data_IF_558656507106
#
_entry.id   IF_558656507106
#
_cell.length_a   1.000
_cell.length_b   1.000
_cell.length_c   1.000
_cell.angle_alpha   90.00
_cell.angle_beta   90.00
_cell.angle_gamma   90.00
#
_symmetry.space_group_name_H-M   'P 1'
#
loop_
_entity.id
_entity.type
_entity.pdbx_description
1 polymer ?
#
# COMPACT_ATOMS: atom_id res chain seq x y z
N UNK A 1 27.74 -8.72 -10.41
CA UNK A 1 26.22 -9.52 -9.85
C UNK A 1 25.11 -9.07 -10.49
N UNK A 2 25.21 -10.01 -11.85
CA UNK A 2 23.48 -9.91 -12.82
C UNK A 2 23.13 -10.92 -12.56
N UNK A 3 22.80 -11.65 -11.61
CA UNK A 3 21.08 -11.77 -10.97
C UNK A 3 20.21 -11.17 -10.30
N UNK A 4 21.01 -10.05 -9.83
CA UNK A 4 19.87 -9.02 -8.74
C UNK A 4 19.08 -7.99 -10.75
N UNK A 5 20.11 -7.66 -10.73
CA UNK A 5 19.29 -6.76 -11.99
C UNK A 5 18.41 -7.50 -12.73
N UNK A 6 18.50 -8.75 -13.02
CA UNK A 6 17.28 -9.93 -13.17
C UNK A 6 16.28 -9.73 -12.91
N UNK A 7 16.37 -9.67 -11.25
CA UNK A 7 14.67 -9.84 -10.46
C UNK A 7 14.23 -8.34 -10.75
N UNK A 8 15.57 -7.36 -10.40
CA UNK A 8 14.82 -5.84 -10.20
C UNK A 8 15.10 -5.03 -11.08
N UNK A 9 15.33 -5.48 -12.23
CA UNK A 9 15.81 -4.78 -13.63
C UNK A 9 16.54 -3.42 -13.35
N UNK A 10 17.29 -3.11 -14.36
CA UNK A 10 18.83 -2.32 -14.05
C UNK A 10 18.40 -1.42 -13.22
N UNK A 11 18.69 -1.10 -12.18
CA UNK A 11 19.39 0.55 -11.13
C UNK A 11 19.97 1.24 -12.40
N UNK A 12 19.23 1.77 -13.14
CA UNK A 12 19.57 3.04 -13.96
C UNK A 12 18.50 4.12 -13.06
N UNK A 13 19.54 4.40 -11.93
CA UNK A 13 19.40 5.89 -11.53
C UNK A 13 18.49 6.74 -10.74
N UNK A 14 17.22 6.37 -10.96
CA UNK A 14 15.58 6.69 -10.14
C UNK A 14 15.56 6.00 -8.98
N UNK A 15 15.23 7.52 -8.30
CA UNK A 15 14.97 7.13 -6.99
C UNK A 15 13.97 5.45 -7.15
N UNK A 16 13.87 5.03 -5.39
CA UNK A 16 13.20 3.46 -5.87
C UNK A 16 12.05 3.83 -6.02
N UNK A 17 11.09 3.45 -7.54
CA UNK A 17 10.29 3.85 -7.59
C UNK A 17 8.90 2.86 -7.55
N UNK A 18 7.89 3.72 -6.66
CA UNK A 18 6.95 2.92 -5.98
C UNK A 18 6.23 1.66 -7.20
N UNK A 19 6.51 0.76 -6.21
CA UNK A 19 6.18 -1.00 -6.71
C UNK A 19 4.54 -0.64 -7.79
N UNK A 20 4.60 -1.08 -8.79
CA UNK A 20 2.98 -1.21 -9.32
C UNK A 20 3.06 -2.76 -8.65
N UNK A 21 1.86 -2.64 -8.51
CA UNK A 21 0.71 -3.70 -8.43
C UNK A 21 1.38 -4.93 -8.82
N UNK A 22 1.69 -5.04 -9.85
CA UNK A 22 2.19 -6.51 -10.90
C UNK A 22 3.62 -6.68 -10.45
N UNK A 23 4.35 -5.45 -9.75
CA UNK A 23 5.47 -5.77 -9.28
C UNK A 23 5.70 -6.46 -8.18
N UNK A 24 4.68 -5.89 -7.36
CA UNK A 24 4.53 -6.65 -5.82
C UNK A 24 4.12 -8.02 -6.27
N UNK A 25 3.49 -8.36 -6.95
CA UNK A 25 2.83 -9.66 -6.83
C UNK A 25 3.84 -10.88 -7.64
N UNK A 26 4.70 -10.23 -8.53
CA UNK A 26 5.95 -11.04 -9.00
C UNK A 26 7.02 -11.26 -7.89
N UNK A 27 7.42 -10.12 -7.12
CA UNK A 27 8.48 -10.23 -6.54
C UNK A 27 7.63 -11.11 -5.13
N UNK A 28 6.41 -11.11 -4.83
CA UNK A 28 5.49 -12.31 -3.79
C UNK A 28 5.78 -13.76 -4.21
N UNK A 29 5.79 -14.21 -5.65
CA UNK A 29 5.46 -15.19 -6.50
C UNK A 29 6.82 -15.52 -6.63
N UNK A 30 7.77 -14.78 -6.71
CA UNK A 30 8.95 -15.40 -6.68
C UNK A 30 10.03 -15.79 -5.68
N UNK A 31 9.15 -14.66 -3.81
CA UNK A 31 9.94 -14.79 -3.26
C UNK A 31 9.17 -15.61 -2.07
N UNK A 32 8.14 -16.60 -2.70
CA UNK A 32 6.91 -17.49 -1.92
C UNK A 32 6.38 -16.70 -1.00
N UNK A 33 6.25 -15.25 -1.00
CA UNK A 33 5.85 -14.44 0.48
C UNK A 33 4.36 -14.09 -0.19
N UNK A 34 3.37 -14.06 0.82
CA UNK A 34 2.27 -13.23 0.42
C UNK A 34 2.50 -11.57 0.15
N UNK A 35 2.00 -11.20 -0.86
CA UNK A 35 1.88 -10.18 -1.49
C UNK A 35 1.61 -8.70 -0.53
N UNK A 36 1.08 -9.15 0.42
CA UNK A 36 0.61 -7.74 1.72
C UNK A 36 1.77 -8.17 2.06
N UNK A 37 2.73 -9.01 2.73
CA UNK A 37 4.11 -8.53 3.09
C UNK A 37 5.07 -8.27 2.67
N UNK A 38 5.47 -7.97 1.16
CA UNK A 38 6.13 -7.27 0.33
C UNK A 38 6.25 -5.92 0.83
N UNK A 39 7.33 -5.03 0.79
CA UNK A 39 7.71 -3.58 1.12
C UNK A 39 7.16 -2.29 0.49
N UNK A 40 7.63 -1.27 0.34
CA UNK A 40 7.73 -0.50 -0.88
C UNK A 40 8.97 -0.57 -2.00
N UNK A 41 9.90 -0.98 -1.51
CA UNK A 41 11.33 -1.37 -2.17
C UNK A 41 11.46 -2.95 -2.45
N UNK A 42 10.09 -3.55 -2.51
CA UNK A 42 9.72 -4.99 -2.75
C UNK A 42 10.89 -5.96 -1.89
N UNK A 43 11.30 -5.27 -0.65
CA UNK A 43 11.50 -6.26 0.36
C UNK A 43 10.54 -7.22 1.19
N UNK A 44 10.83 -8.21 1.85
CA UNK A 44 10.23 -8.68 3.05
C UNK A 44 9.84 -7.48 4.24
N UNK A 45 8.24 -7.28 4.32
CA UNK A 45 7.89 -6.10 5.73
C UNK A 45 6.54 -6.78 5.54
N UNK A 46 6.61 -7.11 7.17
CA UNK A 46 5.64 -7.25 8.10
C UNK A 46 4.38 -6.49 8.09
N UNK A 47 4.62 -4.81 7.57
CA UNK A 47 3.59 -4.00 7.66
C UNK A 47 4.13 -3.44 5.83
N UNK A 48 4.50 -4.28 4.90
CA UNK A 48 3.99 -3.79 3.60
C UNK A 48 3.37 -3.06 3.02
N UNK A 49 1.86 -4.18 3.43
CA UNK A 49 0.81 -3.35 2.30
C UNK A 49 0.20 -2.47 3.58
N UNK A 50 0.37 -2.69 4.40
CA UNK A 50 0.05 -0.49 5.48
C UNK A 50 0.71 0.68 4.35
N UNK A 51 2.11 0.29 4.45
CA UNK A 51 2.97 1.14 4.21
C UNK A 51 2.53 1.89 2.07
N UNK A 52 2.15 0.52 1.53
CA UNK A 52 1.85 0.77 0.40
C UNK A 52 0.61 1.86 0.16
N UNK A 53 -0.26 1.30 1.23
CA UNK A 53 -1.37 2.43 1.23
C UNK A 53 -1.49 3.71 1.58
N UNK A 54 -0.63 4.11 2.97
CA UNK A 54 -0.57 5.06 3.26
C UNK A 54 0.61 5.88 2.30
N UNK A 55 1.24 5.31 1.34
CA UNK A 55 2.02 6.42 0.26
C UNK A 55 0.94 6.26 -0.46
N UNK A 56 0.04 5.35 -1.30
CA UNK A 56 -0.93 5.83 -1.54
C UNK A 56 -1.49 7.20 -1.54
N UNK A 57 -2.20 7.32 -0.11
CA UNK A 57 -2.86 8.30 0.18
C UNK A 57 -1.81 9.42 0.43
N UNK A 58 -0.76 9.42 0.31
CA UNK A 58 0.16 10.51 0.38
C UNK A 58 0.50 11.43 -0.87
N UNK A 59 0.18 10.22 -1.88
CA UNK A 59 0.31 11.13 -3.08
C UNK A 59 -1.53 11.44 -3.34
N UNK A 60 -2.41 11.16 -3.17
CA UNK A 60 -3.76 11.51 -3.25
C UNK A 60 -3.49 13.17 -2.82
N UNK A 61 -3.98 13.93 -3.90
CA UNK A 61 -3.65 15.37 -3.39
C UNK A 61 -5.22 15.85 -2.44
N UNK A 62 -6.37 14.75 -2.28
CA UNK A 62 -7.50 14.79 -1.39
C UNK A 62 -7.14 14.13 -0.31
N UNK A 63 -6.41 13.42 -0.16
CA UNK A 63 -6.16 12.48 0.86
C UNK A 63 -4.91 12.98 1.90
N UNK A 64 -3.85 13.21 1.06
CA UNK A 64 -2.63 13.70 2.16
C UNK A 64 -2.90 14.84 2.62
N UNK A 65 -3.94 15.71 2.45
CA UNK A 65 -3.98 16.81 3.85
C UNK A 65 -5.56 16.39 5.17
N UNK A 66 -5.33 14.89 4.82
CA UNK A 66 -6.05 14.37 6.22
C UNK A 66 -5.37 13.90 6.96
N UNK A 67 -4.81 14.78 7.86
CA UNK A 67 -3.89 14.12 9.12
C UNK A 67 -4.87 13.34 10.43
N UNK A 68 -5.92 13.25 10.27
CA UNK A 68 -6.67 12.40 11.01
C UNK A 68 -7.22 11.10 10.30
N UNK A 69 -6.58 10.78 9.35
CA UNK A 69 -6.91 9.41 9.08
C UNK A 69 -5.14 8.41 8.72
N UNK A 70 -5.96 7.26 9.04
CA UNK A 70 -4.50 6.06 9.65
C UNK A 70 -4.88 5.29 8.86
N UNK A 71 -3.57 4.09 8.47
CA UNK A 71 -3.94 3.01 8.06
C UNK A 71 -3.01 2.12 8.98
N UNK A 72 -3.81 0.92 9.15
CA UNK A 72 -3.30 -0.08 10.04
C UNK A 72 -3.14 -1.26 9.27
N UNK A 73 -2.31 -2.64 9.47
CA UNK A 73 -2.77 -3.77 8.68
C UNK A 73 -2.97 -5.08 9.62
N UNK A 74 -3.65 -5.68 9.20
CA UNK A 74 -4.29 -7.12 9.54
C UNK A 74 -3.86 -8.07 8.92
N UNK A 75 -2.93 -8.98 8.31
CA UNK A 75 -2.49 -9.76 7.55
C UNK A 75 -2.88 -8.95 6.19
N UNK A 76 -3.68 -9.27 4.96
CA UNK A 76 -4.36 -8.66 3.71
C UNK A 76 -5.38 -7.73 4.39
N UNK A 77 -5.94 -7.66 5.60
CA UNK A 77 -6.95 -6.48 5.78
C UNK A 77 -6.18 -4.81 5.50
N UNK A 78 -6.52 -4.41 5.54
CA UNK A 78 -6.17 -2.52 5.80
C UNK A 78 -7.45 -2.13 6.54
N UNK A 79 -6.95 -1.35 7.84
CA UNK A 79 -7.81 -0.77 8.59
C UNK A 79 -7.47 0.46 9.01
N UNK A 80 -8.48 1.39 8.46
CA UNK A 80 -8.53 2.52 8.34
C UNK A 80 -9.14 3.08 9.52
N UNK A 81 -8.31 3.94 10.25
CA UNK A 81 -8.75 4.69 11.54
C UNK A 81 -8.80 6.23 11.33
N UNK A 82 -9.78 6.55 12.61
CA UNK A 82 -9.98 7.97 12.36
C UNK A 82 -10.99 9.07 12.10
N UNK A 83 -10.73 10.06 11.58
CA UNK A 83 -11.84 10.56 10.77
C UNK A 83 -11.49 11.36 9.34
N UNK A 84 -12.69 11.71 8.51
CA UNK A 84 -12.68 12.05 7.87
C UNK A 84 -13.63 13.05 7.37
N UNK A 85 -13.81 14.05 6.23
CA UNK A 85 -14.45 15.03 6.16
C UNK A 85 -15.85 15.02 5.75
N UNK A 86 -15.72 13.46 4.63
CA UNK A 86 -16.94 13.63 4.03
C UNK A 86 -16.82 11.95 3.47
N UNK A 87 -18.43 11.53 3.38
CA UNK A 87 -18.42 10.12 3.12
C UNK A 87 -17.47 9.72 1.79
N UNK A 88 -17.77 10.71 0.68
CA UNK A 88 -16.83 10.50 -0.31
C UNK A 88 -15.52 10.31 -0.54
N UNK A 89 -14.49 11.42 0.86
CA UNK A 89 -13.11 10.80 1.42
C UNK A 89 -12.80 9.68 1.48
N UNK A 90 -13.83 9.09 2.27
CA UNK A 90 -13.67 7.35 3.09
C UNK A 90 -14.18 6.71 1.58
N UNK A 91 -14.94 6.40 0.72
CA UNK A 91 -14.71 5.81 -0.40
C UNK A 91 -13.59 5.98 -1.45
N UNK A 92 -13.05 7.35 -1.41
CA UNK A 92 -11.72 7.25 -2.11
C UNK A 92 -11.03 6.58 -1.22
N UNK A 93 -10.50 6.53 0.05
CA UNK A 93 -9.64 6.01 0.76
C UNK A 93 -10.01 4.57 0.63
N UNK A 94 -11.33 4.02 0.53
CA UNK A 94 -11.51 2.57 0.52
C UNK A 94 -11.09 1.90 -1.16
N UNK A 95 -11.31 3.12 -1.73
CA UNK A 95 -10.96 2.48 -3.41
C UNK A 95 -9.24 2.36 -3.55
N UNK A 96 -8.61 3.20 -2.83
CA UNK A 96 -7.23 3.79 -3.44
C UNK A 96 -6.29 2.24 -2.49
N UNK A 97 -7.18 1.58 -0.92
CA UNK A 97 -6.68 0.93 -0.48
C UNK A 97 -6.71 -0.91 -0.86
N UNK A 98 -8.59 -1.05 -1.65
CA UNK A 98 -8.70 -1.78 -2.09
C UNK A 98 -7.83 -2.34 -3.50
N UNK A 99 -7.23 -1.26 -4.37
CA UNK A 99 -6.60 -1.29 -4.98
C UNK A 99 -4.96 -1.91 -5.07
N UNK A 100 -4.62 -1.84 -3.48
CA UNK A 100 -3.15 -2.19 -3.23
C UNK A 100 -3.10 -4.11 -3.28
N UNK A 101 -1.67 -4.19 -4.17
CA UNK A 101 -1.41 -5.41 -4.10
C UNK A 101 -1.52 -6.47 -2.89
N UNK A 102 -2.27 -7.24 -2.55
CA UNK A 102 -2.09 -7.64 -1.08
C UNK A 102 -3.41 -7.61 -0.08
N UNK A 103 -4.46 -6.77 -0.40
CA UNK A 103 -5.53 -6.23 0.12
C UNK A 103 -6.43 -7.44 -0.49
N UNK A 104 -7.18 -7.94 0.82
CA UNK A 104 -8.05 -9.24 0.93
C UNK A 104 -9.55 -8.05 1.11
N UNK A 105 -9.42 -7.48 1.83
CA UNK A 105 -10.43 -6.66 2.33
C UNK A 105 -10.23 -5.12 3.28
N UNK A 106 -11.03 -4.52 3.28
CA UNK A 106 -10.83 -3.12 4.01
C UNK A 106 -11.82 -3.12 5.35
N UNK A 107 -11.24 -2.46 6.45
CA UNK A 107 -11.92 -2.19 7.70
C UNK A 107 -12.22 -0.56 7.60
N UNK A 108 -13.20 -0.85 7.87
CA UNK A 108 -13.81 1.29 8.02
C UNK A 108 -14.96 1.28 9.41
N UNK A 109 -14.58 0.41 10.22
CA UNK A 109 -15.14 0.59 11.55
C UNK A 109 -14.78 1.49 12.49
N UNK A 110 -13.49 1.89 12.26
CA UNK A 110 -12.94 2.69 12.92
C UNK A 110 -12.60 4.24 12.52
N UNK A 111 -13.21 4.38 11.55
CA UNK A 111 -13.32 5.64 10.77
C UNK A 111 -15.04 6.47 10.92
N UNK A 112 -14.13 7.71 11.47
CA UNK A 112 -16.00 8.76 12.00
C UNK A 112 -15.91 9.70 10.76
N UNK A 113 -16.96 9.92 10.14
CA UNK A 113 -17.38 11.06 9.63
C UNK A 113 -17.26 11.89 10.27
N UNK A 114 -16.90 13.58 10.10
CA UNK A 114 -17.14 14.58 10.82
C UNK A 114 -18.46 15.51 10.37
#
# INVERSE_FOLDING_TARGET
MAWFERIFGSLTGGIPGKPDNDVVKQAAASASLPPERIGIAGEYDESGLAKRVTLAFDEDPELKDIGSLWVSQKGGTVVLKGKVPSPGFLEKAVNIAEFQAGTLSVDTSQVTIE
#
